data_IF_301412185913
#
_entry.id   IF_301412185913
#
_cell.length_a   1.000
_cell.length_b   1.000
_cell.length_c   1.000
_cell.angle_alpha   90.00
_cell.angle_beta   90.00
_cell.angle_gamma   90.00
#
_symmetry.space_group_name_H-M   'P 1'
#
loop_
_entity.id
_entity.type
_entity.pdbx_description
1 polymer ?
#
# COMPACT_ATOMS: atom_id res chain seq x y z
N UNK A 1 -18.55 -1.24 35.03
CA UNK A 1 -17.12 -2.06 34.23
C UNK A 1 -17.24 -1.00 32.54
N UNK A 2 -17.36 0.50 32.93
CA UNK A 2 -17.60 1.23 31.87
C UNK A 2 -16.79 0.97 30.18
N UNK A 3 -17.15 1.50 29.22
CA UNK A 3 -16.90 1.09 27.80
C UNK A 3 -15.64 1.87 27.27
N UNK A 4 -14.60 1.15 27.21
CA UNK A 4 -13.49 2.02 26.42
C UNK A 4 -13.30 1.91 24.99
N UNK A 5 -14.70 2.14 24.39
CA UNK A 5 -14.55 1.90 22.97
C UNK A 5 -14.74 3.27 22.43
N UNK A 6 -15.21 4.38 23.23
CA UNK A 6 -15.80 5.44 22.38
C UNK A 6 -14.31 6.86 21.98
N UNK A 7 -13.03 6.43 22.30
CA UNK A 7 -12.11 7.54 22.32
C UNK A 7 -10.99 7.62 21.25
N UNK A 8 -11.45 6.24 19.92
CA UNK A 8 -10.64 6.42 19.11
C UNK A 8 -10.82 7.94 18.30
N UNK A 9 -10.28 8.99 18.78
CA UNK A 9 -9.99 10.32 18.55
C UNK A 9 -9.90 10.12 16.74
N UNK A 10 -11.14 10.84 15.99
CA UNK A 10 -10.91 10.74 14.47
C UNK A 10 -10.42 11.65 14.31
N UNK A 11 -8.93 11.77 14.83
CA UNK A 11 -8.28 12.93 13.98
C UNK A 11 -8.33 13.00 12.50
N UNK A 12 -8.54 14.50 11.91
CA UNK A 12 -8.32 14.64 10.62
C UNK A 12 -7.26 13.76 9.71
N UNK A 13 -7.39 12.66 8.99
CA UNK A 13 -6.27 12.40 8.22
C UNK A 13 -6.56 12.80 7.33
N UNK A 14 -5.34 14.06 7.48
CA UNK A 14 -4.80 14.46 5.93
C UNK A 14 -4.19 13.82 5.06
N UNK A 15 -4.55 13.41 3.78
CA UNK A 15 -3.71 12.81 2.86
C UNK A 15 -2.15 13.62 3.05
N UNK A 16 -1.48 12.65 3.48
CA UNK A 16 0.21 13.13 2.98
C UNK A 16 0.34 14.00 1.27
N UNK A 17 0.81 15.30 1.52
CA UNK A 17 0.79 16.56 0.76
C UNK A 17 1.54 15.58 -0.43
N UNK A 18 2.43 14.63 -0.18
CA UNK A 18 3.85 14.28 -0.73
C UNK A 18 3.23 13.11 -1.88
N UNK A 19 3.69 14.20 -3.31
CA UNK A 19 3.53 13.31 -4.16
C UNK A 19 4.75 12.34 -4.73
N UNK A 20 4.98 11.15 -4.72
CA UNK A 20 6.07 10.45 -5.12
C UNK A 20 6.76 10.74 -6.31
N UNK A 21 7.98 10.50 -6.11
CA UNK A 21 8.85 11.18 -7.69
C UNK A 21 9.66 9.53 -8.19
N UNK A 22 9.62 9.31 -9.18
CA UNK A 22 10.12 8.54 -9.90
C UNK A 22 11.53 8.62 -10.91
N UNK A 23 12.36 7.88 -11.31
CA UNK A 23 13.27 8.39 -12.58
C UNK A 23 12.58 7.18 -13.61
N UNK A 24 11.97 7.67 -14.68
CA UNK A 24 11.30 7.11 -15.75
C UNK A 24 12.49 6.05 -16.98
N UNK A 25 14.14 6.03 -16.45
CA UNK A 25 14.83 5.39 -17.35
C UNK A 25 15.40 4.13 -16.38
N UNK A 26 14.81 3.84 -15.21
CA UNK A 26 14.86 2.68 -14.75
C UNK A 26 13.49 2.65 -13.73
N UNK A 27 13.32 0.90 -14.76
CA UNK A 27 12.12 0.60 -14.55
C UNK A 27 12.02 -0.56 -13.51
N UNK A 28 11.34 -1.13 -12.73
CA UNK A 28 11.08 -1.83 -11.76
C UNK A 28 9.41 -3.22 -12.17
N UNK A 29 9.93 -4.32 -11.72
CA UNK A 29 8.70 -5.24 -11.68
C UNK A 29 7.51 -5.36 -10.50
N UNK A 30 6.49 -5.04 -10.84
CA UNK A 30 5.32 -4.57 -9.79
C UNK A 30 4.21 -5.45 -9.55
N UNK A 31 3.96 -5.76 -8.70
CA UNK A 31 2.27 -6.27 -8.65
C UNK A 31 1.24 -5.37 -8.61
N UNK A 32 0.31 -5.01 -9.23
CA UNK A 32 -0.99 -4.20 -9.25
C UNK A 32 -2.38 -5.00 -8.72
N UNK A 33 -2.64 -4.38 -8.08
CA UNK A 33 -4.71 -4.35 -7.70
C UNK A 33 -5.02 -4.19 -9.06
N UNK A 34 -6.04 -4.52 -9.76
CA UNK A 34 -7.66 -3.56 -10.82
C UNK A 34 -8.62 -4.25 -10.21
N UNK A 35 -8.79 -4.87 -9.21
CA UNK A 35 -9.86 -5.05 -8.41
C UNK A 35 -10.23 -6.24 -8.06
N UNK A 36 -11.28 -7.05 -7.85
CA UNK A 36 -11.92 -8.30 -6.88
C UNK A 36 -11.11 -9.39 -8.25
N UNK A 37 -10.28 -10.03 -7.90
CA UNK A 37 -9.32 -11.51 -8.73
C UNK A 37 -8.97 -10.94 -9.37
N UNK A 38 -8.46 -9.55 -9.78
CA UNK A 38 -7.99 -8.81 -10.86
C UNK A 38 -6.22 -8.48 -10.62
N UNK A 39 -5.05 -9.95 -10.38
CA UNK A 39 -3.81 -8.55 -10.34
C UNK A 39 -3.10 -9.22 -11.21
N UNK A 40 -2.36 -8.58 -11.72
CA UNK A 40 -1.48 -8.37 -12.84
C UNK A 40 0.25 -7.74 -12.29
N UNK A 41 0.85 -8.62 -12.72
CA UNK A 41 2.67 -8.35 -12.60
C UNK A 41 2.30 -6.87 -13.86
N UNK A 42 3.23 -5.91 -13.47
CA UNK A 42 3.85 -5.13 -15.01
C UNK A 42 5.23 -4.49 -14.98
N UNK A 43 5.35 -3.64 -15.48
CA UNK A 43 6.85 -2.45 -15.30
C UNK A 43 6.27 -0.73 -14.86
N UNK A 44 6.74 -1.10 -13.56
CA UNK A 44 6.77 0.59 -13.45
C UNK A 44 8.48 1.53 -13.32
N UNK A 45 8.04 2.79 -13.74
CA UNK A 45 9.39 3.60 -12.99
C UNK A 45 9.68 3.26 -11.91
N UNK A 46 11.01 3.45 -11.67
CA UNK A 46 11.84 3.09 -10.48
C UNK A 46 11.43 4.26 -9.06
N UNK A 47 10.77 3.83 -7.97
CA UNK A 47 10.91 5.69 -7.16
C UNK A 47 12.34 5.88 -6.91
N UNK A 48 12.03 6.89 -6.72
CA UNK A 48 13.19 8.18 -6.33
C UNK A 48 12.87 8.56 -4.97
N UNK A 49 13.80 8.72 -3.58
CA UNK A 49 13.83 9.40 -2.80
C UNK A 49 13.21 10.97 -2.57
N UNK A 50 12.21 11.11 -2.13
CA UNK A 50 10.97 12.13 -2.23
C UNK A 50 11.13 12.96 -1.18
N UNK A 51 11.12 12.37 0.33
CA UNK A 51 11.38 13.32 1.66
C UNK A 51 12.68 12.47 2.22
N UNK A 52 13.33 13.42 3.33
CA UNK A 52 14.65 12.82 3.78
C UNK A 52 14.62 11.88 4.60
N UNK A 53 13.07 11.01 5.04
CA UNK A 53 12.83 10.43 5.53
C UNK A 53 12.59 8.70 4.62
N UNK A 54 12.62 8.95 3.62
CA UNK A 54 12.30 7.69 2.68
C UNK A 54 13.36 7.16 2.67
N UNK A 55 13.56 5.71 2.70
CA UNK A 55 14.43 4.64 2.01
C UNK A 55 13.78 4.20 0.43
N UNK A 56 14.85 3.67 -0.16
CA UNK A 56 14.54 2.26 -0.89
C UNK A 56 15.43 1.65 -0.72
N UNK A 57 14.26 0.08 -0.86
CA UNK A 57 14.79 -0.93 -0.82
C UNK A 57 14.76 -2.04 -1.80
N UNK A 58 15.91 -2.79 -2.24
CA UNK A 58 15.96 -3.78 -2.76
C UNK A 58 15.25 -5.18 -2.11
N UNK A 59 13.62 -5.52 -2.56
CA UNK A 59 13.10 -6.73 -2.53
C UNK A 59 13.43 -7.89 -2.67
N UNK A 60 14.23 -8.73 -2.09
CA UNK A 60 14.60 -9.85 -2.08
C UNK A 60 13.74 -11.33 -1.92
N UNK A 61 12.70 -10.91 -1.05
CA UNK A 61 11.63 -12.03 -0.73
C UNK A 61 10.75 -11.01 -0.02
N UNK A 62 9.90 -11.68 -0.75
CA UNK A 62 8.19 -11.11 -0.05
C UNK A 62 7.38 -12.36 0.19
N UNK A 63 6.63 -12.32 1.10
CA UNK A 63 5.59 -13.59 1.40
C UNK A 63 3.60 -12.49 1.02
N UNK A 64 3.01 -13.70 0.77
CA UNK A 64 1.67 -13.18 0.86
C UNK A 64 1.02 -13.44 2.03
N UNK A 65 0.25 -11.93 2.81
CA UNK A 65 -0.42 -12.29 4.21
C UNK A 65 -1.72 -12.75 3.57
N UNK A 66 -2.58 -13.06 4.75
CA UNK A 66 -4.04 -13.31 4.79
C UNK A 66 -4.61 -11.53 4.47
N UNK A 67 -4.28 -10.48 4.83
CA UNK A 67 -4.53 -8.86 4.63
C UNK A 67 -4.88 -8.98 2.57
N UNK A 68 -3.48 -9.46 2.04
CA UNK A 68 -3.62 -9.39 0.35
C UNK A 68 -4.98 -10.34 0.27
N UNK A 69 -5.18 -11.19 0.38
CA UNK A 69 -6.57 -12.04 0.23
C UNK A 69 -7.64 -11.47 0.69
N UNK A 70 -7.65 -10.39 1.29
CA UNK A 70 -8.49 -9.77 1.93
C UNK A 70 -9.37 -8.73 0.87
N UNK A 71 -8.23 -8.07 0.26
CA UNK A 71 -8.07 -7.24 -0.68
C UNK A 71 -8.61 -8.26 -2.20
N UNK A 72 -7.93 -8.97 -2.29
CA UNK A 72 -8.16 -9.77 -3.54
C UNK A 72 -9.61 -10.31 -3.74
N UNK A 73 -9.82 -11.15 -2.74
CA UNK A 73 -10.94 -11.69 -2.88
C UNK A 73 -12.33 -10.66 -2.38
N UNK A 74 -11.99 -9.19 -2.25
CA UNK A 74 -13.09 -8.75 -1.51
C UNK A 74 -13.62 -9.14 -0.25
N UNK A 75 -13.65 -9.86 0.98
CA UNK A 75 -13.61 -9.95 1.56
C UNK A 75 -13.41 -9.62 3.14
N UNK A 76 -14.14 -8.09 3.29
CA UNK A 76 -14.08 -7.37 4.05
C UNK A 76 -15.61 -7.30 3.88
N UNK A 77 -16.26 -8.05 4.16
CA UNK A 77 -17.39 -7.98 4.83
C UNK A 77 -17.51 -8.42 6.70
N UNK A 78 -18.03 -7.62 7.36
CA UNK A 78 -18.18 -7.76 8.51
C UNK A 78 -19.94 -8.01 8.34
N UNK A 79 -20.54 -9.00 8.56
CA UNK A 79 -21.39 -9.71 8.17
C UNK A 79 -21.95 -9.90 9.86
#
# INVERSE_FOLDING_TARGET
MESVRDEVQKSPITPPTISPKYDSNLMSTVIEWHGKKDVRVSQRPRPIITDDTDAIIHVTSSTICGSDLHMFAAKLSLN
#
